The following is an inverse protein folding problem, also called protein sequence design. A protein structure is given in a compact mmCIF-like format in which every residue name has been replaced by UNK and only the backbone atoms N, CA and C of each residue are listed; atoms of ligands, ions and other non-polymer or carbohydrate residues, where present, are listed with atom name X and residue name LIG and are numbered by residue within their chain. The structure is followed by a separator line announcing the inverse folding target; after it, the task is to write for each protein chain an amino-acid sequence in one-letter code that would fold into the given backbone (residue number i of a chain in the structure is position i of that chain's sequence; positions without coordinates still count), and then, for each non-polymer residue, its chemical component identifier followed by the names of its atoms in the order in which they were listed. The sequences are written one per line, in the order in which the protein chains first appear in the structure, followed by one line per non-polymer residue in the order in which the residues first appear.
data_IF_203769696549
#
_entry.id   IF_203769696549
#
_cell.length_a   1.000
_cell.length_b   1.000
_cell.length_c   1.000
_cell.angle_alpha   90.00
_cell.angle_beta   90.00
_cell.angle_gamma   90.00
#
_symmetry.space_group_name_H-M   'P 1'
#
loop_
_entity.id
_entity.type
_entity.pdbx_description
1 polymer ?
#
# COMPACT_ATOMS: atom_id res chain seq x y z
N UNK A 1 22.44 -43.22 -55.12
CA UNK A 1 22.45 -41.89 -55.35
C UNK A 1 20.88 -42.04 -54.84
N UNK A 2 19.67 -42.08 -54.76
CA UNK A 2 18.02 -42.31 -54.37
C UNK A 2 18.41 -42.21 -52.81
N UNK A 3 18.98 -43.36 -51.92
CA UNK A 3 18.98 -43.52 -51.28
C UNK A 3 19.67 -42.81 -49.46
N UNK A 4 20.35 -41.84 -50.12
CA UNK A 4 21.12 -40.72 -49.37
C UNK A 4 20.47 -39.75 -49.13
N UNK A 5 19.59 -38.77 -50.72
CA UNK A 5 18.45 -38.06 -50.42
C UNK A 5 17.88 -38.27 -49.35
N UNK A 6 17.07 -39.63 -49.27
CA UNK A 6 15.65 -39.17 -48.19
C UNK A 6 16.32 -39.51 -46.96
N UNK A 7 17.51 -39.59 -46.54
CA UNK A 7 18.26 -40.21 -45.23
C UNK A 7 18.31 -38.22 -44.55
N UNK A 8 19.10 -37.93 -45.19
CA UNK A 8 19.25 -36.33 -45.21
C UNK A 8 17.78 -35.31 -45.06
N UNK A 9 16.94 -35.96 -45.69
CA UNK A 9 15.57 -35.16 -45.74
C UNK A 9 14.41 -35.35 -44.37
N UNK A 10 14.90 -36.94 -44.16
CA UNK A 10 14.46 -37.10 -42.75
C UNK A 10 15.10 -36.73 -41.91
N UNK A 11 16.20 -36.41 -41.35
CA UNK A 11 17.25 -35.60 -40.63
C UNK A 11 16.39 -34.15 -40.73
N UNK A 12 16.69 -33.66 -41.52
CA UNK A 12 16.34 -32.09 -41.47
C UNK A 12 14.83 -32.10 -40.76
N UNK A 13 14.37 -32.67 -41.21
CA UNK A 13 12.89 -32.92 -40.56
C UNK A 13 12.08 -33.08 -38.72
N UNK A 14 13.43 -33.80 -38.55
CA UNK A 14 14.30 -34.42 -37.63
C UNK A 14 14.32 -33.11 -36.62
N UNK A 15 15.01 -32.27 -37.41
CA UNK A 15 15.79 -31.40 -36.68
C UNK A 15 14.81 -30.41 -36.62
N UNK A 16 13.67 -29.90 -37.48
CA UNK A 16 13.45 -28.70 -37.05
C UNK A 16 12.72 -29.08 -36.36
N UNK A 17 11.74 -30.29 -36.19
CA UNK A 17 10.66 -31.41 -35.19
C UNK A 17 11.26 -30.51 -33.82
N UNK A 18 12.37 -31.04 -33.35
CA UNK A 18 13.17 -30.81 -32.13
C UNK A 18 13.52 -29.01 -31.96
N UNK A 19 14.27 -28.57 -32.73
CA UNK A 19 13.70 -27.11 -32.56
C UNK A 19 12.70 -26.48 -31.82
N UNK A 20 11.92 -26.60 -32.85
CA UNK A 20 10.40 -26.31 -32.72
C UNK A 20 10.14 -26.87 -31.02
N UNK A 21 9.80 -27.94 -30.38
CA UNK A 21 9.93 -28.65 -29.27
C UNK A 21 10.75 -27.38 -27.95
N UNK A 22 11.97 -27.15 -28.76
CA UNK A 22 12.78 -26.12 -27.46
C UNK A 22 12.53 -25.16 -27.25
N UNK A 23 11.83 -24.29 -28.92
CA UNK A 23 10.99 -22.97 -28.79
C UNK A 23 9.93 -22.93 -27.63
N UNK A 24 9.32 -24.06 -27.32
CA UNK A 24 7.79 -23.71 -26.86
C UNK A 24 8.21 -24.14 -24.51
N UNK A 25 9.09 -24.48 -25.02
CA UNK A 25 9.83 -24.43 -23.74
C UNK A 25 10.60 -23.79 -22.89
N UNK A 26 9.93 -22.54 -22.89
CA UNK A 26 10.90 -21.46 -21.97
C UNK A 26 9.67 -21.66 -20.63
N UNK A 27 10.27 -22.41 -19.60
CA UNK A 27 9.70 -22.46 -18.47
C UNK A 27 8.83 -20.68 -18.20
N UNK A 28 7.97 -20.65 -17.94
CA UNK A 28 6.85 -19.47 -17.90
C UNK A 28 8.23 -19.26 -16.31
N UNK A 29 8.37 -17.59 -16.59
CA UNK A 29 9.34 -17.28 -15.56
C UNK A 29 7.97 -17.35 -14.39
N UNK A 30 8.29 -18.31 -13.42
CA UNK A 30 6.98 -17.87 -12.81
C UNK A 30 7.47 -16.63 -12.35
N UNK A 31 5.64 -15.80 -12.39
CA UNK A 31 5.70 -14.89 -12.32
C UNK A 31 6.26 -14.62 -10.95
N UNK A 32 6.89 -13.69 -10.14
CA UNK A 32 7.24 -13.15 -9.01
C UNK A 32 6.64 -13.15 -8.55
N UNK A 33 6.02 -14.74 -7.70
CA UNK A 33 4.90 -14.32 -6.65
C UNK A 33 5.63 -12.94 -5.72
N UNK A 34 4.78 -12.36 -6.12
CA UNK A 34 4.86 -11.26 -5.26
C UNK A 34 3.81 -11.19 -3.74
N UNK A 35 5.29 -12.29 -3.09
CA UNK A 35 4.49 -12.71 -1.77
C UNK A 35 4.11 -11.30 -1.08
N UNK A 36 3.10 -10.72 -0.49
CA UNK A 36 2.75 -10.01 0.33
C UNK A 36 4.42 -9.70 0.99
N UNK A 37 4.84 -8.83 1.26
CA UNK A 37 6.17 -8.37 2.28
C UNK A 37 5.72 -8.93 3.49
N UNK A 38 7.23 -9.96 3.74
CA UNK A 38 6.29 -10.27 5.43
C UNK A 38 6.95 -9.20 6.37
N UNK A 39 5.93 -9.01 7.25
CA UNK A 39 5.75 -7.91 7.85
C UNK A 39 6.79 -7.97 9.26
N UNK A 40 7.99 -7.33 9.12
CA UNK A 40 8.62 -7.45 10.21
C UNK A 40 8.41 -7.03 11.18
N UNK A 41 7.24 -6.88 11.74
CA UNK A 41 6.52 -6.54 13.29
C UNK A 41 5.11 -7.29 13.41
N UNK A 42 5.20 -7.82 14.72
CA UNK A 42 4.19 -8.49 14.90
C UNK A 42 2.91 -8.20 16.06
N UNK A 43 2.26 -7.22 15.49
CA UNK A 43 0.92 -6.84 16.07
C UNK A 43 0.62 -7.05 14.84
N UNK A 44 1.15 -7.10 14.17
CA UNK A 44 0.36 -7.35 12.14
C UNK A 44 -1.03 -7.29 11.59
N UNK A 45 -1.74 -8.59 12.63
CA UNK A 45 -3.35 -8.48 12.40
C UNK A 45 -3.64 -7.97 12.24
N UNK A 46 -3.89 -6.96 12.29
CA UNK A 46 -4.95 -5.69 12.69
C UNK A 46 -4.44 -4.78 11.38
N UNK A 47 -3.42 -4.90 10.83
CA UNK A 47 -3.01 -3.62 9.62
C UNK A 47 -3.36 -4.45 8.17
N UNK A 48 -3.91 -3.78 7.65
CA UNK A 48 -4.84 -4.45 5.75
C UNK A 48 -3.74 -3.85 5.23
N UNK A 49 -2.71 -5.09 4.31
CA UNK A 49 -1.47 -4.99 3.77
C UNK A 49 -1.80 -5.23 2.14
N UNK A 50 -2.95 -5.43 2.01
CA UNK A 50 -3.35 -5.64 0.62
C UNK A 50 -5.24 -5.38 0.39
N UNK A 51 -5.49 -4.37 -0.40
CA UNK A 51 -6.77 -4.45 -0.91
C UNK A 51 -6.84 -4.68 -2.57
N UNK A 52 -7.87 -5.19 -2.85
CA UNK A 52 -8.47 -5.15 -3.81
C UNK A 52 -9.74 -4.32 -4.73
N UNK A 53 -9.46 -3.48 -5.28
CA UNK A 53 -10.58 -2.20 -5.96
C UNK A 53 -11.17 -3.44 -7.65
N UNK A 54 -12.22 -3.40 -7.52
CA UNK A 54 -12.67 -3.25 -8.94
C UNK A 54 -12.40 -1.85 -9.74
N UNK A 55 -12.03 -2.40 -11.11
CA UNK A 55 -11.79 -1.06 -12.08
C UNK A 55 -12.73 -1.66 -13.92
N UNK A 56 -12.49 -0.86 -14.25
CA UNK A 56 -13.34 -0.68 -15.46
C UNK A 56 -13.80 -2.30 -16.32
N UNK A 57 -12.49 -2.62 -16.22
CA UNK A 57 -12.17 -4.01 -17.04
C UNK A 57 -11.54 -5.02 -16.31
N UNK A 58 -11.62 -4.89 -15.19
CA UNK A 58 -10.68 -6.50 -13.96
C UNK A 58 -10.85 -6.04 -12.80
N UNK A 59 -10.06 -5.65 -12.32
CA UNK A 59 -9.26 -5.69 -11.09
C UNK A 59 -8.44 -4.98 -10.91
N UNK A 60 -8.02 -3.93 -9.96
CA UNK A 60 -6.41 -3.66 -9.48
C UNK A 60 -6.60 -3.79 -7.56
N UNK A 61 -5.13 -4.36 -7.81
CA UNK A 61 -4.45 -4.83 -6.36
C UNK A 61 -3.75 -3.42 -6.14
N UNK A 62 -3.83 -3.26 -4.85
CA UNK A 62 -2.77 -2.16 -3.88
C UNK A 62 -2.05 -3.37 -3.02
N UNK A 63 -0.87 -2.92 -3.00
CA UNK A 63 -0.39 -3.86 -1.56
C UNK A 63 0.63 -3.38 -0.96
N UNK A 64 1.35 -3.63 0.13
CA UNK A 64 2.53 -2.89 0.58
C UNK A 64 4.09 -3.77 0.49
N UNK A 65 4.75 -3.19 0.46
CA UNK A 65 5.89 -3.72 0.13
C UNK A 65 7.10 -3.32 0.73
N UNK A 66 7.09 -3.77 1.80
CA UNK A 66 8.31 -2.97 3.08
C UNK A 66 8.32 -1.71 2.71
N UNK A 67 9.03 -1.13 1.53
CA UNK A 67 9.60 0.12 0.90
C UNK A 67 8.74 1.19 -0.01
N UNK A 68 7.90 0.08 -0.89
CA UNK A 68 6.98 0.13 -1.85
C UNK A 68 5.47 -0.20 -1.56
N UNK A 69 4.86 0.69 -2.79
CA UNK A 69 3.77 0.08 -2.85
C UNK A 69 3.13 -0.40 -4.04
N UNK A 70 3.33 -1.98 -4.16
CA UNK A 70 2.86 -2.82 -5.42
C UNK A 70 1.33 -2.54 -5.85
N UNK A 71 1.73 -1.97 -7.13
CA UNK A 71 0.07 -1.82 -7.90
C UNK A 71 0.03 -3.31 -8.94
N UNK A 72 -1.20 -3.72 -8.88
CA UNK A 72 -1.04 -5.19 -9.89
C UNK A 72 -2.54 -4.94 -10.89
N UNK A 73 -3.08 -4.39 -11.65
CA UNK A 73 -4.08 -4.78 -12.67
C UNK A 73 -4.25 -6.14 -13.33
N UNK A 74 -5.46 -6.90 -13.22
CA UNK A 74 -5.79 -7.84 -13.36
C UNK A 74 -6.88 -7.80 -14.70
N UNK A 75 -7.42 -8.86 -15.50
CA UNK A 75 -8.44 -8.73 -16.63
C UNK A 75 -9.42 -9.71 -15.90
N UNK A 76 -10.79 -10.13 -16.10
CA UNK A 76 -11.67 -10.25 -14.93
C UNK A 76 -11.51 -11.82 -15.64
N UNK A 77 -10.58 -12.51 -15.88
CA UNK A 77 -10.02 -14.32 -15.64
C UNK A 77 -8.96 -14.04 -14.41
N UNK A 78 -8.99 -12.76 -13.95
CA UNK A 78 -7.94 -12.64 -12.90
C UNK A 78 -6.27 -13.09 -13.49
N UNK A 79 -6.03 -12.81 -14.73
CA UNK A 79 -4.66 -12.99 -15.20
C UNK A 79 -4.30 -11.21 -15.09
N UNK A 80 -2.67 -11.24 -14.86
CA UNK A 80 -2.03 -10.07 -14.73
C UNK A 80 -2.00 -9.31 -15.60
N UNK A 81 -2.48 -8.09 -15.96
CA UNK A 81 -2.23 -7.27 -17.60
C UNK A 81 -1.10 -6.26 -17.49
N UNK A 82 -0.85 -5.61 -16.06
CA UNK A 82 0.42 -4.79 -16.03
C UNK A 82 0.72 -4.60 -14.29
N UNK A 83 1.61 -4.20 -13.70
CA UNK A 83 2.61 -3.59 -12.70
C UNK A 83 3.51 -2.70 -12.60
N UNK A 84 2.90 -2.39 -11.25
CA UNK A 84 4.13 -0.88 -11.17
C UNK A 84 4.48 -0.52 -9.48
N UNK A 85 5.39 -0.18 -9.62
CA UNK A 85 5.53 0.07 -8.22
C UNK A 85 5.68 1.62 -7.41
N UNK A 86 5.46 1.98 -6.68
CA UNK A 86 5.82 3.65 -5.81
C UNK A 86 6.24 3.20 -4.79
N UNK A 87 7.41 4.34 -4.74
CA UNK A 87 8.10 3.71 -3.27
C UNK A 87 6.86 5.17 -1.94
N UNK A 88 7.24 4.31 -0.76
CA UNK A 88 7.19 5.49 0.46
C UNK A 88 7.71 6.67 0.77
N UNK A 89 7.25 7.37 0.73
CA UNK A 89 7.13 8.41 1.32
C UNK A 89 7.80 8.89 2.75
N UNK A 90 7.26 7.80 3.14
CA UNK A 90 7.66 8.40 4.74
C UNK A 90 7.61 6.43 5.13
N UNK A 91 8.23 6.03 6.37
CA UNK A 91 8.56 4.68 6.18
C UNK A 91 7.36 3.89 6.84
N UNK A 92 6.45 4.24 7.10
CA UNK A 92 5.34 3.60 7.86
C UNK A 92 4.48 3.21 6.96
N UNK A 93 3.77 2.23 6.62
CA UNK A 93 2.23 1.94 6.35
C UNK A 93 1.50 2.11 6.89
N UNK A 94 0.64 3.23 6.39
CA UNK A 94 -0.63 3.47 7.36
C UNK A 94 -2.01 2.87 6.15
N UNK A 95 -2.22 2.67 4.96
CA UNK A 95 -3.08 1.85 4.34
C UNK A 95 -3.23 2.62 2.73
N UNK A 96 -4.18 2.40 2.23
CA UNK A 96 -4.95 2.68 1.20
C UNK A 96 -6.48 2.71 -0.13
N UNK A 97 -6.57 4.25 -0.06
CA UNK A 97 -8.42 4.16 -0.61
C UNK A 97 -7.99 4.25 -1.43
N UNK A 98 -9.43 3.72 -2.33
CA UNK A 98 -9.77 4.10 -3.87
C UNK A 98 -10.71 5.05 -3.60
N UNK A 99 -10.84 6.73 -4.09
CA UNK A 99 -12.02 7.65 -3.32
C UNK A 99 -12.34 7.92 -4.97
N UNK A 100 -13.12 8.49 -5.18
CA UNK A 100 -14.23 8.93 -5.68
C UNK A 100 -13.43 9.96 -7.37
N UNK A 101 -12.36 10.56 -6.33
CA UNK A 101 -11.36 11.41 -7.52
C UNK A 101 -9.89 11.11 -7.80
N UNK A 102 -9.57 9.84 -7.14
CA UNK A 102 -8.61 9.44 -6.88
C UNK A 102 -8.22 8.43 -6.14
N UNK A 103 -6.85 8.21 -5.79
CA UNK A 103 -6.07 7.21 -5.37
C UNK A 103 -5.36 7.43 -3.69
N UNK A 104 -5.72 7.40 -2.84
CA UNK A 104 -5.36 8.03 -1.42
C UNK A 104 -3.97 6.99 -0.89
N UNK A 105 -2.49 6.97 -0.68
CA UNK A 105 -1.80 6.12 -0.11
C UNK A 105 -1.55 7.21 1.53
N UNK A 106 -2.09 6.45 2.77
CA UNK A 106 -1.67 6.58 4.15
C UNK A 106 -0.45 6.42 4.39
N UNK A 107 0.84 7.24 4.89
CA UNK A 107 1.93 6.52 4.89
C UNK A 107 2.08 7.59 6.39
N UNK A 108 3.39 6.60 7.20
CA UNK A 108 3.44 7.87 8.53
C UNK A 108 5.26 7.43 9.02
N UNK A 109 5.22 8.17 10.16
CA UNK A 109 6.95 8.16 10.82
C UNK A 109 6.76 8.03 12.08
N UNK A 110 7.53 7.35 12.94
CA UNK A 110 7.35 8.01 14.33
C UNK A 110 7.98 9.18 14.82
N UNK A 111 7.94 9.61 15.73
CA UNK A 111 8.37 10.45 16.36
C UNK A 111 8.85 10.78 17.85
N UNK A 112 9.61 9.91 18.04
CA UNK A 112 9.99 9.60 19.29
C UNK A 112 10.85 10.82 20.28
N UNK A 113 10.89 12.23 19.50
CA UNK A 113 11.61 13.22 20.10
C UNK A 113 10.27 14.08 20.43
N UNK A 114 9.10 13.50 20.37
CA UNK A 114 7.47 13.96 20.64
C UNK A 114 7.39 15.73 20.34
N UNK A 115 7.95 15.91 19.33
CA UNK A 115 7.97 17.30 18.64
C UNK A 115 6.68 17.55 17.94
N UNK A 116 5.87 18.33 18.44
CA UNK A 116 4.58 18.67 17.91
C UNK A 116 4.30 19.40 16.26
N UNK A 117 5.16 19.51 16.22
CA UNK A 117 5.27 20.33 14.91
C UNK A 117 6.17 19.14 13.81
N UNK A 118 6.70 17.98 14.19
CA UNK A 118 6.76 16.95 13.78
C UNK A 118 5.82 16.28 12.56
N UNK A 119 6.02 15.87 11.62
CA UNK A 119 5.05 15.03 10.71
C UNK A 119 5.23 14.15 11.13
N UNK A 120 3.93 13.01 11.60
CA UNK A 120 3.58 12.37 11.88
C UNK A 120 2.74 10.99 10.90
N UNK A 121 2.18 11.82 10.28
CA UNK A 121 1.28 11.24 9.13
C UNK A 121 1.36 11.94 7.80
N UNK A 122 1.55 11.28 6.59
CA UNK A 122 1.25 11.78 5.56
C UNK A 122 -0.20 11.14 4.51
N UNK A 123 -0.79 12.13 3.93
CA UNK A 123 -1.99 11.59 3.32
C UNK A 123 -1.53 11.78 1.94
N UNK A 124 -0.91 11.01 0.92
CA UNK A 124 -1.29 11.13 -0.32
C UNK A 124 -1.96 11.26 -1.45
N UNK A 125 -2.40 12.24 -2.19
CA UNK A 125 -3.01 11.80 -3.32
C UNK A 125 -2.68 11.72 -4.46
N UNK A 126 -2.87 10.59 -5.37
CA UNK A 126 -2.52 10.44 -6.78
C UNK A 126 -4.42 10.18 -7.74
N UNK A 127 -3.84 11.21 -8.84
CA UNK A 127 -4.89 11.04 -9.82
C UNK A 127 -5.26 8.96 -10.27
N UNK A 128 -6.17 8.83 -11.13
CA UNK A 128 -6.71 7.21 -11.73
C UNK A 128 -5.39 6.99 -12.96
N UNK A 129 -4.32 7.42 -12.87
CA UNK A 129 -3.75 7.16 -13.97
C UNK A 129 -2.39 6.87 -12.55
N UNK A 130 -2.07 6.87 -11.04
CA UNK A 130 -1.16 7.07 -10.17
C UNK A 130 -0.56 8.39 -10.73
N UNK A 131 -0.44 9.03 -11.03
CA UNK A 131 0.26 10.81 -11.14
C UNK A 131 0.09 11.14 -9.48
N UNK A 132 0.97 11.55 -9.08
CA UNK A 132 1.10 12.33 -7.88
C UNK A 132 0.34 13.69 -8.07
N UNK A 133 -0.41 13.97 -7.36
CA UNK A 133 -1.48 15.62 -7.34
C UNK A 133 -1.25 16.04 -5.68
N UNK A 134 -0.89 15.40 -4.58
CA UNK A 134 -1.22 16.20 -3.51
C UNK A 134 -0.71 15.66 -2.43
N UNK A 135 -0.32 16.38 -1.67
CA UNK A 135 -0.39 15.50 -0.33
C UNK A 135 -0.59 16.35 1.38
N UNK A 136 -1.10 16.13 1.62
CA UNK A 136 -1.49 16.35 3.14
C UNK A 136 -0.63 16.49 4.29
N UNK A 137 0.22 16.94 5.05
CA UNK A 137 1.28 16.60 6.19
C UNK A 137 -0.01 17.18 7.09
N UNK A 138 0.44 16.07 8.42
CA UNK A 138 -0.50 16.08 9.61
C UNK A 138 0.70 15.23 11.01
N UNK A 139 0.43 16.45 11.06
CA UNK A 139 1.24 16.75 12.82
C UNK A 139 0.50 16.49 14.00
N UNK A 140 1.11 16.33 15.35
CA UNK A 140 0.59 16.10 16.80
C UNK A 140 -0.66 17.81 16.34
N UNK A 141 -1.66 17.03 17.58
CA UNK A 141 -2.51 18.35 17.73
C UNK A 141 -2.37 18.15 19.60
N UNK A 142 -1.68 18.92 20.22
CA UNK A 142 -2.06 18.51 21.48
C UNK A 142 -3.26 19.47 22.09
N UNK A 143 -4.13 19.97 21.55
CA UNK A 143 -5.40 21.08 22.14
C UNK A 143 -5.92 19.84 22.30
N UNK A 144 -5.95 18.98 21.62
CA UNK A 144 -7.18 18.11 21.93
C UNK A 144 -6.06 16.32 22.62
N UNK A 145 -7.05 16.07 23.60
CA UNK A 145 -6.37 15.03 24.67
C UNK A 145 -6.23 13.88 24.27
N UNK A 146 -4.97 13.57 24.04
CA UNK A 146 -4.71 12.36 23.11
C UNK A 146 -4.78 12.80 21.73
N UNK A 147 -4.43 13.92 21.39
CA UNK A 147 -3.73 14.41 20.00
C UNK A 147 -2.36 14.03 19.69
N UNK A 148 -1.47 14.09 20.86
CA UNK A 148 -0.26 14.32 20.63
C UNK A 148 0.35 12.67 19.98
N UNK A 149 1.05 12.58 18.70
CA UNK A 149 1.98 11.16 18.14
C UNK A 149 3.06 10.76 18.40
N UNK A 150 3.40 9.46 19.29
CA UNK A 150 4.52 9.22 18.98
C UNK A 150 4.60 8.00 18.07
N UNK A 151 3.83 7.15 17.81
CA UNK A 151 3.93 6.11 16.54
C UNK A 151 2.67 6.23 16.12
N UNK A 152 2.44 6.39 14.98
CA UNK A 152 1.24 6.30 14.09
C UNK A 152 1.01 4.76 13.94
N UNK A 153 -0.23 4.39 13.55
CA UNK A 153 -0.69 3.25 13.20
C UNK A 153 -0.48 2.50 13.92
N UNK A 154 -0.23 2.91 15.37
CA UNK A 154 -0.16 1.55 16.12
C UNK A 154 -1.19 0.45 17.23
N UNK A 155 -1.22 -0.72 16.93
CA UNK A 155 -2.35 -1.91 16.89
C UNK A 155 -3.98 -1.19 16.59
N UNK A 156 -3.77 -0.45 15.70
CA UNK A 156 -4.93 -0.70 14.66
C UNK A 156 -4.64 -0.79 13.17
N UNK A 157 -5.89 -0.88 12.35
CA UNK A 157 -6.13 -0.83 11.04
C UNK A 157 -6.00 1.05 10.66
N UNK A 158 -5.94 1.19 9.26
CA UNK A 158 -6.15 2.29 8.97
C UNK A 158 -7.66 2.49 7.94
N UNK A 159 -8.99 2.68 8.64
CA UNK A 159 -9.84 2.94 7.59
C UNK A 159 -10.42 4.16 7.22
N UNK A 160 -10.84 4.55 5.86
CA UNK A 160 -11.20 5.69 5.59
C UNK A 160 -12.57 5.63 4.61
N UNK A 161 -13.11 6.28 4.75
CA UNK A 161 -14.25 7.14 3.97
C UNK A 161 -13.88 8.76 3.40
N UNK A 162 -14.90 8.94 2.30
CA UNK A 162 -15.16 10.43 1.86
C UNK A 162 -16.56 10.61 2.08
N UNK A 163 -16.66 11.93 2.44
CA UNK A 163 -18.00 12.57 2.21
C UNK A 163 -17.96 13.82 2.25
N UNK A 164 -18.72 14.53 0.99
CA UNK A 164 -18.44 16.23 0.74
C UNK A 164 -17.17 16.60 0.77
N UNK A 165 -16.41 16.12 -0.28
CA UNK A 165 -14.93 16.74 -0.78
C UNK A 165 -14.13 16.36 1.14
N UNK A 166 -14.14 15.63 1.85
CA UNK A 166 -13.23 15.57 2.73
C UNK A 166 -13.30 13.68 2.57
N UNK A 167 -11.73 13.53 3.01
CA UNK A 167 -11.59 12.18 3.62
C UNK A 167 -11.75 12.07 4.96
N UNK A 168 -11.70 11.32 5.56
CA UNK A 168 -12.02 10.97 6.96
C UNK A 168 -11.30 9.77 7.38
N UNK A 169 -10.17 10.10 8.45
CA UNK A 169 -9.26 8.70 7.92
C UNK A 169 -9.41 8.48 9.68
N UNK A 170 -9.71 7.02 10.15
CA UNK A 170 -9.43 6.49 11.31
C UNK A 170 -8.14 5.74 11.85
N UNK A 171 -7.49 5.89 12.39
CA UNK A 171 -6.80 4.72 12.69
C UNK A 171 -5.93 4.72 14.71
N UNK A 172 -5.59 3.29 14.69
CA UNK A 172 -4.44 3.34 16.26
C UNK A 172 -3.78 4.49 16.33
N UNK A 173 -3.00 5.07 17.02
CA UNK A 173 -1.86 5.27 17.27
C UNK A 173 -1.34 5.25 18.77
N UNK A 174 0.15 5.32 19.28
CA UNK A 174 0.57 5.74 20.72
C UNK A 174 1.11 7.14 20.75
N UNK A 175 0.16 7.76 22.05
CA UNK A 175 0.92 8.92 22.32
C UNK A 175 1.74 9.21 22.71
N UNK A 176 2.42 10.38 23.70
CA UNK A 176 3.56 10.79 24.02
C UNK A 176 4.04 9.65 25.44
N UNK A 177 4.96 9.60 26.03
CA UNK A 177 5.19 9.44 27.03
C UNK A 177 4.71 9.88 28.58
N UNK A 178 3.34 9.27 29.15
CA UNK A 178 3.16 9.79 29.99
C UNK A 178 4.19 9.55 31.27
N UNK A 179 5.37 10.65 31.59
CA UNK A 179 6.19 10.77 32.90
C UNK A 179 6.03 9.84 34.18
N UNK A 180 4.38 9.87 34.34
CA UNK A 180 4.39 8.92 35.99
C UNK A 180 4.15 7.44 35.49
N UNK A 181 3.96 6.78 34.54
CA UNK A 181 4.01 5.66 34.46
C UNK A 181 5.10 5.31 33.43
N UNK A 182 5.54 6.04 32.88
CA UNK A 182 6.85 6.17 32.22
C UNK A 182 6.49 5.10 30.44
N UNK A 183 5.44 5.17 30.23
CA UNK A 183 4.43 4.70 28.87
C UNK A 183 3.50 5.61 27.92
N UNK A 184 3.54 5.59 26.75
CA UNK A 184 2.59 6.10 26.23
C UNK A 184 1.38 5.12 26.14
N UNK A 185 0.59 5.72 26.02
CA UNK A 185 -1.49 5.19 26.52
C UNK A 185 -1.45 5.17 24.58
N UNK A 186 -2.26 4.38 24.39
CA UNK A 186 -2.69 3.64 23.14
C UNK A 186 -4.00 4.46 23.04
N UNK A 187 -4.23 4.86 21.82
CA UNK A 187 -6.20 5.72 21.48
C UNK A 187 -6.21 5.30 19.94
N UNK A 188 -7.24 5.93 19.62
CA UNK A 188 -7.63 6.07 17.90
C UNK A 188 -7.39 7.49 17.47
N UNK A 189 -6.80 7.83 16.25
CA UNK A 189 -7.10 9.06 15.57
C UNK A 189 -8.23 8.91 14.84
N UNK A 190 -9.16 10.52 14.74
CA UNK A 190 -10.09 11.02 13.48
C UNK A 190 -9.02 11.63 12.65
N UNK A 191 -8.67 11.52 11.70
CA UNK A 191 -7.89 13.09 10.51
C UNK A 191 -9.25 13.32 9.66
N UNK A 192 -9.53 14.09 9.55
CA UNK A 192 -9.78 14.73 8.40
C UNK A 192 -8.89 15.75 6.97
N UNK A 193 -8.90 15.48 5.85
CA UNK A 193 -8.41 16.10 4.93
C UNK A 193 -9.29 16.49 4.05
N UNK A 194 -9.22 18.03 3.58
CA UNK A 194 -9.68 18.42 2.44
C UNK A 194 -9.35 17.88 1.56
N UNK A 195 -10.00 17.19 0.21
CA UNK A 195 -9.97 16.46 -0.76
C UNK A 195 -9.08 17.48 -1.75
N UNK A 196 -9.94 18.57 -2.28
CA UNK A 196 -9.26 19.99 -3.09
C UNK A 196 -8.12 20.91 -2.51
N UNK A 197 -7.85 21.15 -1.66
CA UNK A 197 -6.52 21.56 -1.04
C UNK A 197 -5.48 20.80 -0.79
N UNK A 198 -5.84 19.51 -0.20
CA UNK A 198 -4.68 18.44 0.33
C UNK A 198 -4.61 19.39 1.61
N UNK A 199 -5.31 19.86 2.93
CA UNK A 199 -4.98 19.98 3.90
C UNK A 199 -5.76 19.43 4.82
N UNK A 200 -4.52 19.21 5.62
CA UNK A 200 -5.50 17.72 6.89
C UNK A 200 -4.95 18.13 8.39
N UNK A 201 -5.56 18.07 9.54
CA UNK A 201 -5.38 18.08 10.53
C UNK A 201 -6.12 16.72 11.73
N UNK A 202 -6.34 16.40 12.35
CA UNK A 202 -6.00 15.16 13.95
C UNK A 202 -7.55 16.53 14.07
N UNK A 203 -9.01 15.80 14.13
CA UNK A 203 -10.28 16.42 14.42
C UNK A 203 -10.93 15.84 15.72
N UNK A 204 -10.68 14.51 15.64
CA UNK A 204 -10.65 13.86 16.99
C UNK A 204 -10.05 12.95 17.16
N UNK A 205 -9.72 12.18 18.95
CA UNK A 205 -8.69 11.30 19.44
C UNK A 205 -9.32 10.72 20.82
N UNK A 206 -8.76 9.73 21.42
CA UNK A 206 -9.24 9.25 22.39
C UNK A 206 -7.89 8.32 23.16
N UNK A 207 -7.67 8.53 24.49
CA UNK A 207 -6.37 7.60 24.51
C UNK A 207 -6.82 6.27 25.42
N UNK A 208 -7.92 5.87 25.75
CA UNK A 208 -7.95 4.63 26.93
C UNK A 208 -7.79 3.17 25.84
N UNK A 209 -6.72 3.21 25.57
CA UNK A 209 -6.42 1.83 24.81
C UNK A 209 -7.57 1.88 23.83
N UNK A 210 -8.04 2.34 23.39
CA UNK A 210 -9.08 1.97 22.07
C UNK A 210 -7.96 1.79 20.82
N UNK A 211 -8.77 0.48 20.51
CA UNK A 211 -8.32 0.33 19.26
C UNK A 211 -9.29 0.52 17.69
N UNK A 212 -9.02 0.84 16.87
CA UNK A 212 -9.97 0.80 15.68
C UNK A 212 -9.70 -0.06 14.77
#
# INVERSE_FOLDING_TARGET
MKKTKKLTTLLFLFCSLLLCLTVFSQPAKAADSLAPAAQDNLNVSLRRTSDLVPVSDGYMRVFYKKTAVGIEYYDNHLQIKSRKEIALELPLWGGFYAGSDGYYLVEGQSNTAEDDSAEVIRVIRYDKNWKRNGAASITSNPDLFGGEVRYPFDYGCVEMSENNGKLYIVTGHQGYVDESVGQGHQGFLMIQVDQSSMTGKIVSCDLWHSFA
#
